data_IF_320634977651
#
_entry.id   IF_320634977651
#
_cell.length_a   1.000
_cell.length_b   1.000
_cell.length_c   1.000
_cell.angle_alpha   90.00
_cell.angle_beta   90.00
_cell.angle_gamma   90.00
#
_symmetry.space_group_name_H-M   'P 1'
#
loop_
_entity.id
_entity.type
_entity.pdbx_description
1 polymer ?
#
# COMPACT_ATOMS: atom_id res chain seq x y z
N UNK A 1 -13.74 16.72 -35.38
CA UNK A 1 -12.61 15.31 -36.02
C UNK A 1 -12.87 14.18 -34.46
N UNK A 2 -14.06 13.07 -34.86
CA UNK A 2 -14.25 12.29 -33.77
C UNK A 2 -12.74 11.86 -33.42
N UNK A 3 -12.19 11.58 -32.05
CA UNK A 3 -11.18 10.82 -31.90
C UNK A 3 -11.07 9.51 -32.31
N UNK A 4 -10.45 8.71 -32.66
CA UNK A 4 -9.98 7.01 -33.01
C UNK A 4 -9.81 6.30 -31.78
N UNK A 5 -9.94 5.06 -31.38
CA UNK A 5 -9.41 4.33 -30.30
C UNK A 5 -8.08 4.74 -30.37
N UNK A 6 -7.23 4.54 -29.40
CA UNK A 6 -6.02 4.47 -29.34
C UNK A 6 -5.36 2.74 -29.06
N UNK A 7 -6.26 2.13 -28.86
CA UNK A 7 -5.71 0.47 -29.00
C UNK A 7 -5.97 0.10 -30.14
N UNK A 8 -7.34 -0.01 -30.78
CA UNK A 8 -7.43 -0.86 -32.34
C UNK A 8 -7.51 -0.27 -33.26
N UNK A 9 -7.24 1.05 -33.24
CA UNK A 9 -7.47 2.27 -34.45
C UNK A 9 -8.40 2.01 -35.56
N UNK A 10 -9.92 1.36 -35.29
CA UNK A 10 -10.49 1.08 -35.89
C UNK A 10 -11.54 1.93 -35.64
N UNK A 11 -12.22 2.45 -34.47
CA UNK A 11 -13.30 2.67 -33.95
C UNK A 11 -13.52 3.95 -32.70
N UNK A 12 -14.36 4.61 -32.91
CA UNK A 12 -14.55 6.08 -32.42
C UNK A 12 -14.10 5.87 -30.88
N UNK A 13 -13.58 6.80 -30.26
CA UNK A 13 -13.68 7.07 -28.87
C UNK A 13 -15.23 7.44 -28.17
N UNK A 14 -15.29 6.44 -27.31
CA UNK A 14 -16.21 6.51 -26.71
C UNK A 14 -16.31 6.26 -24.81
N UNK A 15 -15.15 5.77 -24.68
CA UNK A 15 -14.82 5.51 -23.22
C UNK A 15 -13.60 6.77 -22.88
N UNK A 16 -13.20 6.72 -21.42
CA UNK A 16 -12.19 7.23 -20.82
C UNK A 16 -10.75 6.24 -21.31
N UNK A 17 -9.67 7.25 -21.96
CA UNK A 17 -8.34 7.10 -21.31
C UNK A 17 -8.36 7.03 -23.32
N UNK A 18 -9.45 7.60 -23.96
CA UNK A 18 -9.23 7.18 -25.19
C UNK A 18 -9.28 6.07 -26.37
N UNK A 19 -10.15 5.21 -25.80
CA UNK A 19 -10.65 3.76 -26.17
C UNK A 19 -12.26 3.18 -26.50
N UNK A 20 -12.53 2.73 -26.86
CA UNK A 20 -13.63 2.20 -27.70
C UNK A 20 -13.80 1.01 -26.15
N UNK A 21 -15.65 1.25 -26.75
CA UNK A 21 -16.28 0.16 -25.80
C UNK A 21 -15.64 -1.27 -25.86
N UNK A 22 -15.39 -2.08 -26.76
CA UNK A 22 -15.18 -3.08 -26.88
C UNK A 22 -13.44 -2.74 -26.27
N UNK A 23 -12.44 -2.23 -26.39
CA UNK A 23 -11.12 -2.54 -25.86
C UNK A 23 -11.14 -1.92 -24.23
N UNK A 24 -12.16 -0.85 -24.07
CA UNK A 24 -12.24 -0.67 -22.82
C UNK A 24 -12.58 -1.86 -22.03
N UNK A 25 -13.52 -2.80 -21.95
CA UNK A 25 -13.92 -3.75 -21.44
C UNK A 25 -13.43 -5.06 -21.57
N UNK A 26 -12.64 -5.35 -22.60
CA UNK A 26 -11.35 -6.23 -22.86
C UNK A 26 -10.31 -6.54 -21.52
N UNK A 27 -10.39 -7.82 -20.75
CA UNK A 27 -9.20 -7.63 -19.67
C UNK A 27 -7.66 -6.94 -20.08
N UNK A 28 -6.97 -6.32 -19.64
CA UNK A 28 -5.73 -5.98 -19.41
C UNK A 28 -5.58 -4.77 -20.33
N UNK A 29 -6.34 -4.65 -21.61
CA UNK A 29 -6.25 -3.61 -22.72
C UNK A 29 -6.36 -1.98 -21.92
N UNK A 30 -7.07 -1.99 -20.87
CA UNK A 30 -7.64 -0.86 -20.00
C UNK A 30 -6.54 -0.23 -18.81
N UNK A 31 -5.37 -1.34 -18.97
CA UNK A 31 -4.63 -0.80 -18.09
C UNK A 31 -3.47 -0.52 -18.41
N UNK A 32 -3.04 -0.99 -19.97
CA UNK A 32 -2.24 -0.49 -20.86
C UNK A 32 -2.24 1.20 -21.01
N UNK A 33 -3.15 1.96 -20.83
CA UNK A 33 -3.49 3.55 -21.06
C UNK A 33 -3.89 4.50 -19.41
N UNK A 34 -2.69 4.83 -19.29
CA UNK A 34 -3.08 5.96 -17.79
C UNK A 34 -4.40 6.70 -17.97
N UNK A 35 -4.58 6.35 -16.71
CA UNK A 35 -5.87 7.44 -16.29
C UNK A 35 -5.98 8.84 -16.86
N UNK A 36 -6.66 9.32 -17.41
CA UNK A 36 -6.50 10.56 -17.58
C UNK A 36 -7.53 11.53 -16.98
N UNK A 37 -8.18 11.00 -16.05
CA UNK A 37 -9.05 11.85 -15.28
C UNK A 37 -8.33 12.56 -13.94
N UNK A 38 -8.56 14.11 -13.94
CA UNK A 38 -7.89 14.68 -12.44
C UNK A 38 -8.47 13.74 -11.49
N UNK A 39 -9.73 13.14 -11.39
CA UNK A 39 -10.12 12.25 -10.18
C UNK A 39 -9.89 11.47 -10.18
N UNK A 40 -8.77 10.82 -10.99
CA UNK A 40 -8.18 9.10 -11.25
C UNK A 40 -7.74 8.91 -10.06
N UNK A 41 -7.86 7.98 -9.21
CA UNK A 41 -6.93 7.80 -7.91
C UNK A 41 -5.63 6.81 -8.70
N UNK A 42 -4.76 7.43 -8.22
CA UNK A 42 -3.05 6.87 -8.25
C UNK A 42 -2.51 6.45 -7.35
N UNK A 43 -1.08 6.19 -7.71
CA UNK A 43 -0.66 5.14 -6.09
C UNK A 43 -1.22 3.86 -5.91
N UNK A 44 -0.45 3.26 -4.56
CA UNK A 44 -0.92 2.66 -4.04
C UNK A 44 -2.60 2.53 -3.19
N UNK A 45 -3.03 1.22 -3.71
CA UNK A 45 -4.31 1.40 -3.40
C UNK A 45 -5.02 1.25 -1.86
N UNK A 46 -5.73 2.29 -1.26
CA UNK A 46 -6.24 1.92 0.32
C UNK A 46 -6.91 0.47 0.83
N UNK A 47 -6.11 -0.38 1.01
CA UNK A 47 -6.91 -1.90 1.48
C UNK A 47 -8.42 -1.71 2.72
N UNK A 48 -9.18 -1.56 2.25
CA UNK A 48 -10.07 -1.67 3.19
C UNK A 48 -10.36 -2.97 3.50
N UNK A 49 -9.86 -3.37 4.63
CA UNK A 49 -10.30 -4.88 5.35
C UNK A 49 -9.56 -4.69 6.64
N UNK A 50 -9.77 -6.42 6.96
CA UNK A 50 -8.81 -6.36 8.23
C UNK A 50 -7.48 -6.88 7.95
N UNK A 51 -6.43 -5.37 7.68
CA UNK A 51 -5.26 -6.02 7.39
C UNK A 51 -4.33 -6.17 8.44
N UNK A 52 -3.64 -7.47 8.54
CA UNK A 52 -2.67 -7.75 9.66
C UNK A 52 -1.67 -6.43 9.69
N UNK A 53 -1.69 -6.63 11.57
CA UNK A 53 -0.98 -5.94 12.43
C UNK A 53 0.96 -6.03 12.07
N UNK A 54 1.54 -5.16 11.37
CA UNK A 54 2.90 -5.34 11.13
C UNK A 54 3.70 -6.14 12.20
N UNK A 55 4.70 -6.84 11.76
CA UNK A 55 5.49 -7.66 12.78
C UNK A 55 5.94 -7.36 13.67
N UNK A 56 6.72 -5.53 13.17
CA UNK A 56 7.26 -4.64 13.92
C UNK A 56 7.14 -3.40 13.85
N UNK A 57 7.02 -2.40 15.20
CA UNK A 57 6.78 -1.12 14.83
C UNK A 57 8.24 -0.56 14.40
N UNK A 58 7.98 0.95 14.27
CA UNK A 58 9.16 1.75 13.42
C UNK A 58 9.61 2.51 14.61
N UNK A 59 10.79 3.04 15.11
CA UNK A 59 11.61 4.08 15.84
C UNK A 59 11.40 5.64 15.44
N UNK A 60 11.04 5.43 14.29
CA UNK A 60 11.14 6.42 13.11
C UNK A 60 10.20 7.50 13.83
N UNK A 61 10.50 8.63 13.95
CA UNK A 61 9.21 9.92 14.38
C UNK A 61 8.43 10.24 13.40
N UNK A 62 6.69 10.47 13.69
CA UNK A 62 5.91 11.05 12.98
C UNK A 62 6.53 12.53 12.05
N UNK A 63 6.31 12.13 11.04
CA UNK A 63 6.71 13.24 9.94
C UNK A 63 8.06 12.66 9.10
N UNK A 64 8.82 12.27 9.76
CA UNK A 64 10.57 11.87 8.51
C UNK A 64 9.96 10.99 8.24
N UNK A 65 11.25 11.45 6.99
CA UNK A 65 11.18 10.49 5.75
C UNK A 65 11.05 8.96 5.64
N UNK A 66 12.22 8.71 7.46
CA UNK A 66 12.10 6.57 7.62
C UNK A 66 10.75 6.55 7.97
N UNK A 67 9.92 7.17 8.66
CA UNK A 67 8.83 6.93 8.97
C UNK A 67 7.66 6.84 7.73
N UNK A 68 7.93 7.73 6.73
CA UNK A 68 6.80 7.29 5.33
C UNK A 68 7.44 6.52 4.71
N UNK A 69 8.86 5.81 4.60
CA UNK A 69 9.27 4.69 3.61
C UNK A 69 8.56 3.55 4.62
N UNK A 70 8.13 3.42 5.70
CA UNK A 70 8.13 2.42 6.42
C UNK A 70 6.27 2.00 6.28
N UNK A 71 5.73 3.38 6.38
CA UNK A 71 4.23 3.19 5.78
C UNK A 71 4.05 3.32 3.97
N UNK A 72 4.68 3.27 3.57
CA UNK A 72 4.99 3.36 2.38
C UNK A 72 4.99 1.89 2.43
N UNK A 73 5.87 1.26 2.63
CA UNK A 73 5.99 -0.32 2.90
C UNK A 73 5.22 -1.10 3.33
N UNK A 74 4.11 -0.55 4.31
CA UNK A 74 2.90 -1.45 4.88
C UNK A 74 1.78 -1.56 4.08
N UNK A 75 1.68 0.09 3.44
CA UNK A 75 0.36 -0.09 2.25
C UNK A 75 0.50 -1.40 1.44
N UNK A 76 2.22 -1.35 0.49
CA UNK A 76 2.05 -2.22 -0.17
C UNK A 76 1.45 -3.70 -0.14
N UNK A 77 2.18 -3.69 1.46
CA UNK A 77 2.09 -5.20 1.76
C UNK A 77 0.70 -5.25 2.33
N UNK A 78 -0.35 -4.33 2.20
CA UNK A 78 -1.84 -4.25 2.45
C UNK A 78 -1.88 -4.62 4.66
N UNK A 79 -0.65 -4.22 4.98
CA UNK A 79 -0.78 -4.36 6.38
C UNK A 79 -0.94 -2.96 7.21
N UNK A 80 -1.63 -3.42 8.34
CA UNK A 80 -2.28 -2.15 9.12
C UNK A 80 -1.21 -1.05 8.95
N UNK A 81 -1.54 0.55 8.83
CA UNK A 81 -0.69 1.29 8.59
C UNK A 81 0.33 1.63 9.43
N UNK A 82 -0.24 1.65 11.03
CA UNK A 82 0.06 1.99 12.37
C UNK A 82 0.51 1.00 12.93
N UNK A 83 1.22 0.86 13.66
CA UNK A 83 1.67 -0.28 14.78
C UNK A 83 1.38 0.45 16.24
N UNK A 84 0.56 -0.10 17.12
CA UNK A 84 0.33 0.28 18.60
C UNK A 84 1.33 1.14 19.15
N UNK A 85 2.44 0.23 19.42
CA UNK A 85 3.85 0.32 19.69
C UNK A 85 4.77 1.37 18.92
N UNK A 86 4.36 1.94 17.25
CA UNK A 86 5.23 2.47 16.66
C UNK A 86 5.18 3.95 17.42
N UNK A 87 6.67 5.01 17.36
CA UNK A 87 6.73 5.98 18.24
C UNK A 87 5.87 6.99 17.51
N UNK A 88 5.47 7.82 18.23
CA UNK A 88 4.10 9.12 18.30
C UNK A 88 5.37 10.30 18.43
N UNK A 89 6.28 10.50 18.97
CA UNK A 89 7.12 11.57 18.96
C UNK A 89 8.71 11.14 18.88
N UNK A 90 9.61 12.40 18.78
CA UNK A 90 11.09 11.79 18.78
C UNK A 90 11.33 11.13 20.32
N UNK A 91 12.61 10.29 20.35
CA UNK A 91 12.93 9.50 21.03
C UNK A 91 11.29 8.48 21.43
N UNK A 92 10.43 8.16 21.36
CA UNK A 92 9.51 7.53 22.02
C UNK A 92 10.40 5.89 22.37
N UNK A 93 9.51 5.70 23.75
CA UNK A 93 10.36 4.18 24.16
C UNK A 93 9.70 3.30 23.73
N UNK A 94 8.53 3.34 23.23
CA UNK A 94 7.65 2.34 22.98
C UNK A 94 8.06 1.01 21.97
N UNK A 95 8.52 1.62 21.24
CA UNK A 95 8.95 0.87 20.29
C UNK A 95 10.34 0.01 20.73
N UNK A 96 10.74 0.25 21.33
CA UNK A 96 12.12 -0.04 21.63
C UNK A 96 11.47 -1.27 23.11
N UNK A 97 10.62 -0.91 23.62
CA UNK A 97 10.23 -1.55 24.88
C UNK A 97 9.36 -2.77 24.15
N UNK A 98 8.61 -2.97 23.23
CA UNK A 98 7.95 -3.87 22.63
C UNK A 98 8.80 -4.86 21.93
N UNK A 99 9.98 -4.31 21.33
CA UNK A 99 11.11 -5.03 20.94
C UNK A 99 11.51 -6.24 21.77
N UNK A 100 11.73 -5.51 23.06
CA UNK A 100 12.52 -6.15 24.37
C UNK A 100 11.84 -7.10 24.76
N UNK A 101 10.42 -6.60 25.01
CA UNK A 101 9.48 -8.25 25.31
C UNK A 101 9.16 -8.97 24.42
N UNK A 102 9.17 -8.89 22.82
CA UNK A 102 9.17 -9.49 22.15
C UNK A 102 9.80 -10.62 22.09
N UNK A 103 11.41 -10.52 22.48
CA UNK A 103 12.75 -11.22 22.21
C UNK A 103 12.89 -11.92 23.69
N UNK A 104 12.38 -11.42 24.45
CA UNK A 104 12.00 -12.13 26.43
C UNK A 104 11.02 -13.34 26.17
N UNK A 105 10.04 -13.32 25.05
CA UNK A 105 8.98 -13.90 25.02
C UNK A 105 9.36 -15.50 24.38
N UNK A 106 10.30 -15.04 23.32
CA UNK A 106 11.11 -15.78 22.12
C UNK A 106 12.02 -17.05 22.96
N UNK A 107 12.79 -16.30 23.74
CA UNK A 107 13.52 -17.33 25.08
C UNK A 107 12.55 -18.14 25.80
N UNK A 108 11.55 -17.54 26.43
CA UNK A 108 10.91 -18.48 26.94
C UNK A 108 10.40 -19.48 26.32
N UNK A 109 10.40 -19.86 25.57
CA UNK A 109 9.48 -20.97 24.32
C UNK A 109 10.80 -22.06 24.37
N UNK A 110 12.11 -21.85 24.88
CA UNK A 110 12.91 -22.79 24.55
C UNK A 110 13.54 -23.86 25.46
N UNK A 111 12.19 -23.65 26.93
CA UNK A 111 12.48 -24.52 28.09
C UNK A 111 11.83 -25.82 28.15
N UNK A 112 10.68 -25.72 27.34
CA UNK A 112 9.75 -27.20 27.84
C UNK A 112 10.04 -28.30 26.74
N UNK A 113 10.62 -28.55 26.48
CA UNK A 113 10.88 -30.39 26.23
C UNK A 113 11.96 -30.89 27.33
N UNK A 114 11.50 -31.76 28.10
CA UNK A 114 11.68 -32.64 28.92
C UNK A 114 10.90 -33.86 28.87
#
# INVERSE_FOLDING_TARGET
MNPICRHCTKSKVNRPRGLCWSCYYTPGVKELYPSTSKYARRGVGNFTGNAPLPASPTTAAPGTPEKLAVLEQRAKMKQAIFHPADARYEGDPRPLEFLKSKSRSAAGAVCCVA
#
